data_IF_967931832589
#
_entry.id   IF_967931832589
#
_cell.length_a   1.000
_cell.length_b   1.000
_cell.length_c   1.000
_cell.angle_alpha   90.00
_cell.angle_beta   90.00
_cell.angle_gamma   90.00
#
_symmetry.space_group_name_H-M   'P 1'
#
loop_
_entity.id
_entity.type
_entity.pdbx_description
1 polymer ?
#
# COMPACT_ATOMS: atom_id res chain seq x y z
N UNK A 1 -22.66 25.03 -47.46
CA UNK A 1 -22.29 24.15 -46.68
C UNK A 1 -20.58 23.48 -45.88
N UNK A 2 -20.38 24.44 -44.59
CA UNK A 2 -18.65 23.77 -44.37
C UNK A 2 -18.78 22.58 -43.77
N UNK A 3 -18.24 22.09 -44.26
CA UNK A 3 -17.97 20.55 -43.35
C UNK A 3 -17.39 20.75 -42.76
N UNK A 4 -18.05 20.73 -41.31
CA UNK A 4 -17.44 20.02 -39.64
C UNK A 4 -16.36 19.35 -39.96
N UNK A 5 -14.97 20.24 -40.21
CA UNK A 5 -13.55 19.66 -40.21
C UNK A 5 -13.91 18.62 -38.08
N UNK A 6 -13.75 17.68 -38.22
CA UNK A 6 -14.11 16.55 -36.53
C UNK A 6 -12.49 16.57 -36.53
N UNK A 7 -11.96 18.33 -35.24
CA UNK A 7 -11.11 18.68 -34.99
C UNK A 7 -10.58 17.18 -34.10
N UNK A 8 -10.74 16.18 -34.13
CA UNK A 8 -9.71 15.00 -33.65
C UNK A 8 -8.26 15.59 -33.56
N UNK A 9 -8.00 15.76 -31.77
CA UNK A 9 -6.60 15.52 -31.70
C UNK A 9 -5.66 14.39 -31.89
N UNK A 10 -4.53 14.96 -32.48
CA UNK A 10 -3.68 14.15 -33.16
C UNK A 10 -3.44 12.90 -32.19
N UNK A 11 -2.78 11.93 -32.82
CA UNK A 11 -2.85 10.20 -32.09
C UNK A 11 -1.65 10.26 -30.81
N UNK A 12 -1.22 11.53 -30.96
CA UNK A 12 -0.31 11.71 -29.76
C UNK A 12 -0.06 12.50 -29.07
N UNK A 13 -0.89 13.26 -28.57
CA UNK A 13 -1.88 14.47 -28.19
C UNK A 13 -2.94 13.61 -27.03
N UNK A 14 -3.68 12.86 -27.64
CA UNK A 14 -4.74 12.01 -27.04
C UNK A 14 -4.55 11.34 -25.54
N UNK A 15 -3.44 10.64 -26.12
CA UNK A 15 -2.86 9.75 -24.77
C UNK A 15 -1.80 10.92 -23.54
N UNK A 16 -1.45 11.79 -24.22
CA UNK A 16 -0.83 12.72 -23.30
C UNK A 16 -1.88 13.39 -22.61
N UNK A 17 -2.85 13.66 -23.14
CA UNK A 17 -3.97 14.40 -23.03
C UNK A 17 -4.58 13.81 -21.27
N UNK A 18 -4.72 12.28 -22.06
CA UNK A 18 -5.43 11.32 -21.10
C UNK A 18 -4.72 11.10 -19.67
N UNK A 19 -3.13 11.23 -19.48
CA UNK A 19 -2.30 10.71 -19.10
C UNK A 19 -2.26 11.48 -17.51
N UNK A 20 -2.06 13.27 -18.30
CA UNK A 20 -2.89 13.99 -17.34
C UNK A 20 -3.89 14.19 -16.76
N UNK A 21 -5.33 13.48 -17.44
CA UNK A 21 -5.77 13.44 -16.62
C UNK A 21 -6.06 12.44 -15.73
N UNK A 22 -5.71 10.94 -15.92
CA UNK A 22 -5.27 10.38 -15.12
C UNK A 22 -4.40 10.58 -14.14
N UNK A 23 -3.86 11.43 -14.06
CA UNK A 23 -2.45 11.70 -13.15
C UNK A 23 -2.97 12.68 -11.65
N UNK A 24 -4.20 13.60 -12.61
CA UNK A 24 -4.63 14.51 -11.87
C UNK A 24 -5.57 13.57 -10.93
N UNK A 25 -6.66 12.88 -11.40
CA UNK A 25 -7.56 12.04 -10.79
C UNK A 25 -6.96 11.52 -9.51
N UNK A 26 -5.94 10.51 -9.76
CA UNK A 26 -4.82 10.04 -8.96
C UNK A 26 -4.43 10.57 -7.41
N UNK A 27 -4.30 11.61 -7.88
CA UNK A 27 -3.86 12.86 -7.31
C UNK A 27 -4.46 13.50 -5.81
N UNK A 28 -5.86 13.94 -6.51
CA UNK A 28 -6.76 14.68 -5.96
C UNK A 28 -7.72 13.08 -5.30
N UNK A 29 -7.94 12.58 -6.08
CA UNK A 29 -8.33 11.11 -5.18
C UNK A 29 -7.98 10.87 -4.03
N UNK A 30 -6.08 10.70 -3.96
CA UNK A 30 -6.04 10.30 -2.91
C UNK A 30 -5.40 11.27 -1.91
N UNK A 31 -5.26 12.49 -2.23
CA UNK A 31 -5.57 13.59 -1.17
C UNK A 31 -6.83 13.58 -0.56
N UNK A 32 -7.62 13.65 -1.16
CA UNK A 32 -9.15 13.77 -0.72
C UNK A 32 -9.44 12.37 0.63
N UNK A 33 -9.09 11.18 0.17
CA UNK A 33 -9.04 9.97 0.99
C UNK A 33 -8.68 10.60 2.28
N UNK A 34 -6.99 10.87 2.21
CA UNK A 34 -6.30 10.59 3.08
C UNK A 34 -6.77 12.07 4.09
N UNK A 35 -7.07 12.92 3.67
CA UNK A 35 -7.95 14.60 4.20
C UNK A 35 -9.47 13.74 5.29
N UNK A 36 -10.10 12.68 4.50
CA UNK A 36 -11.11 11.67 5.08
C UNK A 36 -10.95 10.93 6.36
N UNK A 37 -9.52 10.30 6.21
CA UNK A 37 -8.78 9.70 7.42
C UNK A 37 -8.52 10.49 8.45
N UNK A 38 -7.94 11.46 8.30
CA UNK A 38 -7.50 12.61 9.44
C UNK A 38 -9.20 12.80 10.05
N UNK A 39 -9.61 13.70 9.49
CA UNK A 39 -10.93 13.99 9.93
C UNK A 39 -11.93 13.16 10.81
N UNK A 40 -11.76 11.67 10.01
CA UNK A 40 -12.42 10.71 11.17
C UNK A 40 -11.99 10.19 12.52
N UNK A 41 -10.36 10.23 12.30
CA UNK A 41 -9.88 10.08 13.65
C UNK A 41 -9.73 11.70 14.57
N UNK A 42 -10.14 12.57 13.86
CA UNK A 42 -10.74 14.17 15.13
C UNK A 42 -11.83 14.25 15.15
N UNK A 43 -12.65 13.19 15.31
CA UNK A 43 -14.22 12.65 15.55
C UNK A 43 -15.02 13.83 15.05
N UNK A 44 -14.77 14.20 13.80
CA UNK A 44 -15.26 14.93 12.61
C UNK A 44 -16.23 14.31 12.08
N UNK A 45 -17.46 14.80 11.81
CA UNK A 45 -18.73 14.37 11.05
C UNK A 45 -18.30 13.58 9.98
N UNK A 46 -18.97 12.49 9.74
CA UNK A 46 -18.83 11.92 8.22
C UNK A 46 -18.74 12.35 7.43
N UNK A 47 -17.35 12.72 6.57
CA UNK A 47 -17.08 13.39 5.50
C UNK A 47 -16.86 12.21 4.43
N UNK A 48 -17.60 12.17 3.66
CA UNK A 48 -17.56 11.41 2.49
C UNK A 48 -16.92 12.13 1.18
N UNK A 49 -15.68 12.73 1.46
CA UNK A 49 -14.57 13.38 0.68
C UNK A 49 -14.35 12.64 -0.49
N UNK A 50 -14.07 11.80 -0.04
CA UNK A 50 -13.35 10.91 -1.51
C UNK A 50 -14.31 10.00 -2.27
N UNK A 51 -15.58 9.91 -1.96
CA UNK A 51 -16.24 9.18 -3.25
C UNK A 51 -16.22 9.36 -4.32
N UNK A 52 -16.75 10.58 -4.57
CA UNK A 52 -16.84 11.22 -5.89
C UNK A 52 -15.63 11.30 -6.58
N UNK A 53 -14.12 11.81 -5.71
CA UNK A 53 -13.10 11.35 -6.87
C UNK A 53 -12.32 9.94 -6.88
N UNK A 54 -13.06 8.56 -6.16
CA UNK A 54 -12.83 7.85 -6.43
C UNK A 54 -13.63 6.92 -7.78
N UNK A 55 -15.05 7.32 -7.72
CA UNK A 55 -15.87 6.77 -8.44
C UNK A 55 -15.52 7.49 -9.96
N UNK A 56 -14.48 8.78 -10.35
CA UNK A 56 -14.31 9.41 -11.11
C UNK A 56 -13.11 8.59 -11.76
N UNK A 57 -11.85 8.42 -10.90
CA UNK A 57 -10.76 7.07 -11.41
C UNK A 57 -11.28 6.15 -11.32
N UNK A 58 -12.27 5.42 -11.37
CA UNK A 58 -12.84 3.95 -11.67
C UNK A 58 -13.28 3.86 -12.91
N UNK A 59 -14.18 5.33 -12.94
CA UNK A 59 -14.79 5.67 -14.57
C UNK A 59 -13.62 5.79 -15.99
N UNK A 60 -12.79 6.90 -15.64
CA UNK A 60 -11.50 7.04 -16.64
C UNK A 60 -10.45 6.14 -16.74
N UNK A 61 -10.03 5.50 -15.45
CA UNK A 61 -9.46 3.80 -15.45
C UNK A 61 -9.85 3.18 -16.43
N UNK A 62 -11.39 2.73 -16.68
CA UNK A 62 -11.62 2.21 -17.78
C UNK A 62 -11.61 2.44 -18.64
N UNK A 63 -12.10 3.70 -19.47
CA UNK A 63 -11.91 4.72 -20.50
C UNK A 63 -10.59 4.44 -20.91
N UNK A 64 -9.41 4.78 -20.06
CA UNK A 64 -8.45 4.65 -20.22
C UNK A 64 -7.97 3.21 -21.16
N UNK A 65 -7.74 2.33 -19.76
CA UNK A 65 -7.70 1.22 -20.72
C UNK A 65 -8.44 0.05 -21.84
N UNK A 66 -9.11 0.82 -22.20
CA UNK A 66 -9.81 0.23 -23.43
C UNK A 66 -9.30 1.43 -24.61
N UNK A 67 -8.89 2.77 -24.56
CA UNK A 67 -8.83 3.49 -25.25
C UNK A 67 -6.75 3.30 -25.48
N UNK A 68 -6.19 3.00 -24.64
CA UNK A 68 -4.77 2.77 -24.81
C UNK A 68 -4.08 1.65 -24.51
N UNK A 69 -3.37 1.24 -25.25
CA UNK A 69 -3.16 0.19 -24.72
C UNK A 69 -1.62 -0.09 -24.41
N UNK A 70 -1.10 1.06 -23.97
CA UNK A 70 0.60 1.46 -23.98
C UNK A 70 0.50 1.51 -22.38
N UNK A 71 1.44 0.86 -21.97
CA UNK A 71 2.09 0.95 -20.72
C UNK A 71 1.83 2.58 -20.03
N UNK A 72 1.22 2.10 -18.83
CA UNK A 72 1.09 3.58 -17.82
C UNK A 72 2.36 4.08 -17.36
N UNK A 73 3.11 5.17 -17.34
CA UNK A 73 4.04 5.51 -16.80
C UNK A 73 4.82 5.20 -15.39
N UNK A 74 6.06 5.08 -15.22
CA UNK A 74 6.09 4.51 -13.65
C UNK A 74 5.23 5.26 -12.76
N UNK A 75 5.60 6.96 -12.42
CA UNK A 75 5.38 7.88 -11.81
C UNK A 75 3.28 7.88 -11.39
N UNK A 76 2.83 7.09 -12.60
CA UNK A 76 1.07 7.35 -12.38
C UNK A 76 0.97 6.31 -12.29
N UNK A 77 1.92 4.63 -12.11
CA UNK A 77 1.32 3.67 -11.64
C UNK A 77 1.78 3.73 -9.85
N UNK A 78 2.72 4.33 -10.18
CA UNK A 78 3.11 5.12 -8.16
C UNK A 78 1.92 5.40 -7.73
N UNK A 79 1.41 6.33 -8.53
CA UNK A 79 0.16 6.86 -7.82
C UNK A 79 -1.53 6.32 -7.62
N UNK A 80 -1.34 5.34 -8.68
CA UNK A 80 -1.92 4.05 -8.58
C UNK A 80 -2.12 3.18 -7.47
N UNK A 81 -0.59 2.78 -7.24
CA UNK A 81 -0.39 1.73 -6.51
C UNK A 81 -0.76 2.36 -5.04
N UNK A 82 -0.29 3.81 -4.86
CA UNK A 82 -1.21 4.66 -3.00
C UNK A 82 -2.06 5.08 -2.78
N UNK A 83 -2.98 5.17 -4.24
CA UNK A 83 -4.67 5.48 -3.98
C UNK A 83 -5.22 3.75 -3.69
N UNK A 84 -4.93 2.86 -4.38
CA UNK A 84 -5.04 1.37 -4.15
C UNK A 84 -5.05 0.92 -2.79
N UNK A 85 -3.51 1.12 -1.73
CA UNK A 85 -3.16 0.88 -0.92
C UNK A 85 -3.80 1.66 0.35
N UNK A 86 -4.31 3.10 -0.07
CA UNK A 86 -4.97 3.73 0.96
C UNK A 86 -6.28 3.94 0.87
N UNK A 87 -6.90 3.17 -0.14
CA UNK A 87 -8.52 2.83 -0.63
C UNK A 87 -8.79 1.66 0.67
N UNK A 88 -7.52 0.40 0.22
CA UNK A 88 -8.32 -0.61 0.85
C UNK A 88 -7.96 -0.85 2.22
N UNK A 89 -6.79 0.28 3.25
CA UNK A 89 -6.37 0.34 4.22
C UNK A 89 -7.92 1.36 5.12
N UNK A 90 -8.31 2.97 4.19
CA UNK A 90 -8.85 3.36 5.06
C UNK A 90 -10.32 2.62 5.12
N UNK A 91 -10.42 2.16 4.60
CA UNK A 91 -11.64 1.07 4.41
C UNK A 91 -11.67 -0.14 4.34
N UNK A 92 -10.89 -1.12 5.19
CA UNK A 92 -10.76 -1.96 5.75
C UNK A 92 -11.98 -2.73 6.33
N UNK A 93 -12.39 -1.88 7.26
CA UNK A 93 -13.79 -2.38 8.23
C UNK A 93 -14.98 -1.99 7.51
N UNK A 94 -15.15 -1.45 6.51
CA UNK A 94 -16.52 -1.17 5.73
C UNK A 94 -16.52 -1.67 4.39
N UNK A 95 -17.78 -2.68 4.40
CA UNK A 95 -18.13 -3.23 3.19
C UNK A 95 -18.22 -1.81 2.45
N UNK A 96 -17.91 -1.94 1.25
CA UNK A 96 -18.33 -0.44 0.23
C UNK A 96 -17.97 -1.07 -1.26
N UNK A 97 -18.14 -0.28 -2.11
CA UNK A 97 -17.91 -0.04 -3.41
C UNK A 97 -16.31 -0.20 -3.93
N UNK A 98 -15.47 -0.27 -2.91
CA UNK A 98 -14.47 -0.31 -3.27
C UNK A 98 -13.38 -1.65 -2.57
N UNK A 99 -14.49 -2.32 -1.67
CA UNK A 99 -13.93 -3.57 -1.13
C UNK A 99 -14.01 -4.46 -2.43
N UNK A 100 -12.58 -5.17 -2.47
CA UNK A 100 -12.46 -5.95 -3.22
C UNK A 100 -14.01 -7.23 -3.46
N UNK A 101 -13.77 -8.21 -4.24
CA UNK A 101 -14.74 -9.83 -4.51
C UNK A 101 -13.86 -10.11 -3.71
N UNK A 102 -14.70 -11.09 -3.07
CA UNK A 102 -13.86 -12.34 -2.14
C UNK A 102 -13.03 -13.17 -3.25
N UNK A 103 -13.42 -13.32 -4.27
CA UNK A 103 -12.40 -14.41 -5.42
C UNK A 103 -11.16 -13.44 -5.57
N UNK A 104 -10.87 -12.04 -5.79
CA UNK A 104 -9.98 -11.33 -6.09
C UNK A 104 -9.26 -10.89 -4.86
N UNK A 105 -9.87 -11.02 -3.40
CA UNK A 105 -8.93 -11.55 -2.40
C UNK A 105 -8.43 -12.55 -2.43
N UNK A 106 -9.28 -13.76 -2.56
CA UNK A 106 -8.57 -15.36 -2.14
C UNK A 106 -7.33 -15.24 -3.68
N UNK A 107 -7.30 -15.20 -4.30
CA UNK A 107 -6.51 -14.68 -5.99
C UNK A 107 -5.09 -14.27 -5.22
N UNK A 108 -5.32 -13.01 -4.23
CA UNK A 108 -4.43 -12.32 -4.22
C UNK A 108 -3.54 -12.66 -2.89
N UNK A 109 -4.64 -13.60 -1.83
CA UNK A 109 -4.28 -14.05 -0.83
C UNK A 109 -3.28 -15.63 -1.40
N UNK A 110 -3.44 -16.36 -2.19
CA UNK A 110 -2.70 -17.42 -2.94
C UNK A 110 -1.49 -16.69 -3.61
N UNK A 111 -1.43 -15.53 -4.13
CA UNK A 111 -0.13 -15.36 -5.02
C UNK A 111 0.65 -14.98 -3.32
N UNK A 112 0.52 -13.68 -2.65
CA UNK A 112 0.85 -13.67 -1.47
C UNK A 112 1.64 -15.26 -0.67
N UNK A 113 1.01 -16.25 -0.78
CA UNK A 113 1.02 -17.29 -0.19
C UNK A 113 2.42 -17.75 -0.67
N UNK A 114 2.36 -18.11 -2.07
CA UNK A 114 2.67 -18.73 -2.72
C UNK A 114 4.77 -18.36 -3.02
N UNK A 115 4.27 -16.44 -3.12
CA UNK A 115 5.38 -15.75 -2.85
C UNK A 115 6.09 -16.13 -1.22
N UNK A 116 5.63 -16.35 -0.40
CA UNK A 116 6.28 -16.43 0.77
C UNK A 116 6.52 -17.90 1.00
N UNK A 117 6.15 -18.80 0.47
CA UNK A 117 6.83 -20.66 -0.06
C UNK A 117 7.83 -20.42 -0.65
N UNK A 118 7.80 -19.56 -1.83
CA UNK A 118 9.03 -19.29 -2.87
C UNK A 118 10.80 -18.80 -1.94
N UNK A 119 10.17 -17.47 -0.91
CA UNK A 119 10.68 -16.90 -0.03
C UNK A 119 12.07 -17.79 0.77
N UNK A 120 10.85 -18.71 1.63
CA UNK A 120 10.98 -20.01 2.25
C UNK A 120 12.23 -21.04 2.02
N UNK A 121 11.92 -21.49 1.02
CA UNK A 121 12.10 -22.53 -0.02
C UNK A 121 13.71 -22.10 -0.30
N UNK A 122 14.00 -20.70 -0.80
CA UNK A 122 15.12 -20.01 -1.01
C UNK A 122 15.63 -19.46 0.11
N UNK A 123 14.75 -19.72 1.04
CA UNK A 123 16.18 -18.93 2.16
C UNK A 123 16.85 -19.22 3.30
N UNK A 124 17.78 -18.72 3.49
CA UNK A 124 19.20 -19.37 3.75
C UNK A 124 18.65 -20.30 5.86
N UNK A 125 19.12 -21.08 6.37
CA UNK A 125 18.52 -21.88 7.88
C UNK A 125 18.45 -20.87 8.71
N UNK A 126 19.16 -19.38 8.52
CA UNK A 126 19.50 -18.78 9.60
C UNK A 126 18.16 -17.89 9.98
N UNK A 127 16.91 -17.89 9.28
CA UNK A 127 16.43 -16.66 9.04
C UNK A 127 15.23 -16.38 9.96
N UNK A 128 15.06 -17.56 10.70
CA UNK A 128 14.47 -17.39 11.77
C UNK A 128 13.18 -18.93 12.02
N UNK A 129 13.07 -19.82 12.95
CA UNK A 129 12.24 -20.57 12.94
C UNK A 129 11.06 -20.65 14.04
N UNK A 130 9.93 -20.07 12.35
CA UNK A 130 8.99 -20.35 13.29
C UNK A 130 8.50 -21.97 13.71
N UNK A 131 8.68 -22.94 13.45
CA UNK A 131 8.73 -24.17 13.59
C UNK A 131 8.73 -24.76 15.37
N UNK A 132 8.34 -23.52 15.84
CA UNK A 132 7.71 -23.73 17.07
C UNK A 132 6.38 -24.33 17.42
N UNK A 133 6.24 -25.47 18.60
CA UNK A 133 5.12 -25.78 18.90
C UNK A 133 3.63 -24.78 19.40
N UNK A 134 4.74 -23.78 19.84
CA UNK A 134 3.28 -22.83 20.50
C UNK A 134 2.71 -21.94 19.03
N UNK A 135 2.65 -22.07 17.91
CA UNK A 135 1.81 -21.66 16.90
C UNK A 135 1.07 -22.99 15.84
N UNK A 136 1.81 -24.16 16.53
CA UNK A 136 1.08 -25.40 15.77
C UNK A 136 -0.47 -25.43 16.36
N UNK A 137 -0.85 -25.42 17.30
CA UNK A 137 -2.04 -25.50 17.72
C UNK A 137 -2.58 -24.35 17.51
N UNK A 138 -4.13 -24.50 17.23
CA UNK A 138 -5.29 -23.37 16.79
C UNK A 138 -5.76 -22.78 17.85
N UNK A 139 -4.89 -21.45 17.89
CA UNK A 139 -6.07 -20.74 19.09
C UNK A 139 -7.14 -20.64 19.42
N UNK A 140 -7.35 -20.87 20.33
CA UNK A 140 -8.64 -20.81 20.58
C UNK A 140 -9.45 -19.45 20.46
N UNK A 141 -10.53 -18.91 19.82
CA UNK A 141 -11.18 -17.97 19.29
C UNK A 141 -11.31 -16.92 20.05
N UNK A 142 -10.60 -15.69 20.43
CA UNK A 142 -11.28 -14.70 21.42
C UNK A 142 -12.40 -14.49 20.95
N UNK A 143 -13.35 -14.75 22.24
CA UNK A 143 -14.39 -14.34 22.31
C UNK A 143 -14.39 -12.82 22.58
N UNK A 144 -13.58 -11.91 22.50
CA UNK A 144 -13.61 -10.29 21.74
C UNK A 144 -14.58 -10.03 20.80
N UNK A 145 -15.70 -10.53 20.81
CA UNK A 145 -16.26 -9.13 20.15
C UNK A 145 -16.84 -7.83 20.83
N UNK A 146 -16.03 -6.79 20.48
CA UNK A 146 -16.35 -5.64 20.29
C UNK A 146 -17.55 -5.17 19.64
N UNK A 147 -18.42 -4.84 19.94
CA UNK A 147 -20.40 -4.91 19.13
C UNK A 147 -20.38 -4.01 18.22
N UNK A 148 -19.19 -4.18 16.84
CA UNK A 148 -19.36 -3.46 15.55
C UNK A 148 -19.20 -4.72 14.38
N UNK A 149 -20.41 -5.42 14.46
CA UNK A 149 -20.96 -6.07 13.41
C UNK A 149 -20.18 -7.61 12.95
N UNK A 150 -20.77 -8.52 12.92
CA UNK A 150 -21.23 -9.75 12.31
C UNK A 150 -20.69 -9.53 11.09
N UNK A 151 -19.51 -9.01 10.64
CA UNK A 151 -19.13 -9.11 9.05
C UNK A 151 -18.31 -10.44 9.04
N UNK A 152 -18.72 -11.42 8.32
CA UNK A 152 -18.11 -12.59 7.22
C UNK A 152 -16.59 -12.08 7.22
N UNK A 153 -15.80 -12.21 7.81
CA UNK A 153 -14.09 -11.95 7.61
C UNK A 153 -13.16 -12.70 6.50
N UNK A 154 -13.80 -13.62 5.72
CA UNK A 154 -13.98 -14.12 4.87
C UNK A 154 -13.97 -13.01 3.46
N UNK A 155 -14.79 -11.68 3.63
CA UNK A 155 -15.34 -10.34 2.67
C UNK A 155 -14.98 -9.59 2.98
N UNK A 156 -13.87 -9.47 4.58
CA UNK A 156 -12.82 -7.83 4.64
C UNK A 156 -11.23 -8.18 4.25
N UNK A 157 -10.68 -7.13 4.30
CA UNK A 157 -9.15 -6.83 3.81
C UNK A 157 -8.73 -6.78 5.33
N UNK A 158 -8.00 -7.83 5.34
CA UNK A 158 -7.01 -8.09 6.44
C UNK A 158 -5.60 -7.51 6.43
N UNK A 159 -4.97 -7.07 7.23
CA UNK A 159 -3.84 -6.17 7.73
C UNK A 159 -2.45 -7.23 7.21
N UNK A 160 -2.68 -8.20 6.66
CA UNK A 160 -2.29 -9.15 6.27
C UNK A 160 -2.18 -9.45 4.47
N UNK A 161 -3.36 -9.13 4.15
CA UNK A 161 -3.39 -8.80 2.56
C UNK A 161 -2.74 -7.27 2.74
N UNK A 162 -2.22 -6.69 3.47
CA UNK A 162 -2.11 -5.20 2.71
C UNK A 162 -0.48 -5.05 3.12
N UNK A 163 -0.08 -5.95 3.55
CA UNK A 163 2.03 -6.23 3.90
C UNK A 163 2.42 -6.11 2.65
N UNK A 164 2.26 -7.28 1.84
CA UNK A 164 2.69 -7.01 0.84
C UNK A 164 2.58 -5.78 -0.46
N UNK A 165 1.18 -5.11 -0.30
CA UNK A 165 0.98 -4.12 -0.41
C UNK A 165 1.54 -2.88 -0.37
N UNK A 166 1.93 -2.56 0.76
CA UNK A 166 2.74 -1.74 1.84
C UNK A 166 4.50 -2.07 1.31
N UNK A 167 4.73 -3.15 0.98
CA UNK A 167 6.22 -3.41 0.93
C UNK A 167 6.57 -2.67 -1.30
N UNK A 168 5.51 -3.72 -1.54
CA UNK A 168 5.57 -3.33 -2.91
C UNK A 168 5.48 -1.44 -2.99
N UNK A 169 5.14 -0.73 -2.36
CA UNK A 169 4.44 0.51 -2.81
C UNK A 169 5.80 0.86 -1.98
N UNK A 170 6.47 0.85 -1.27
CA UNK A 170 7.68 1.50 -0.54
C UNK A 170 8.83 1.10 -1.69
N UNK A 171 8.82 0.18 -2.32
CA UNK A 171 9.79 -0.57 -3.31
C UNK A 171 9.88 0.61 -4.66
N UNK A 172 8.01 0.39 -5.00
CA UNK A 172 7.83 1.56 -5.87
C UNK A 172 8.41 3.02 -6.11
N UNK A 173 8.80 3.43 -4.41
CA UNK A 173 8.52 4.86 -4.07
C UNK A 173 10.53 4.50 -4.03
N UNK A 174 11.10 3.65 -3.97
CA UNK A 174 12.35 3.67 -3.55
C UNK A 174 13.25 3.64 -5.26
N UNK A 175 12.21 3.51 -5.77
CA UNK A 175 12.84 3.31 -7.35
C UNK A 175 12.14 4.66 -8.38
N UNK A 176 11.36 5.15 -7.51
CA UNK A 176 11.47 6.48 -8.72
C UNK A 176 12.28 7.89 -7.76
N UNK A 177 12.75 7.49 -6.81
CA UNK A 177 14.34 8.18 -5.77
C UNK A 177 15.32 7.63 -6.64
N UNK A 178 15.71 8.47 -7.69
CA UNK A 178 16.46 8.25 -8.82
C UNK A 178 17.71 8.80 -8.37
N UNK A 179 18.22 8.88 -6.79
CA UNK A 179 19.30 9.08 -6.39
C UNK A 179 19.65 7.56 -5.40
N UNK A 180 21.11 7.80 -5.69
CA UNK A 180 22.66 6.34 -4.76
C UNK A 180 21.92 6.62 -3.45
N UNK A 181 20.97 7.24 -2.76
CA UNK A 181 20.40 7.35 -1.73
C UNK A 181 19.10 6.56 -1.21
N UNK A 182 18.58 6.12 -2.15
CA UNK A 182 17.38 5.24 -1.52
C UNK A 182 17.61 4.21 -0.56
N UNK A 183 18.12 4.17 0.15
CA UNK A 183 18.43 3.48 1.28
C UNK A 183 17.10 2.95 1.93
N UNK A 184 16.78 1.87 2.38
CA UNK A 184 15.78 1.62 3.47
C UNK A 184 16.32 2.15 4.57
N UNK A 185 15.21 3.08 5.56
CA UNK A 185 15.72 3.86 6.61
C UNK A 185 15.31 3.09 7.98
N UNK A 186 16.46 2.41 8.67
CA UNK A 186 15.69 2.45 10.51
C UNK A 186 14.31 2.42 10.53
N UNK A 187 13.75 3.66 10.15
CA UNK A 187 12.57 4.25 10.54
C UNK A 187 11.82 3.79 9.89
N UNK A 188 11.95 3.17 8.52
CA UNK A 188 11.25 2.25 7.94
C UNK A 188 11.08 1.05 8.05
N UNK A 189 12.32 0.97 8.80
CA UNK A 189 12.25 -1.05 8.86
C UNK A 189 11.38 -0.97 10.16
N UNK A 190 11.16 -0.33 11.38
CA UNK A 190 10.86 -0.37 12.42
C UNK A 190 9.45 -0.34 12.08
N UNK A 191 8.80 1.00 11.27
CA UNK A 191 7.01 0.77 10.77
C UNK A 191 7.35 -0.30 10.06
N UNK A 192 7.64 -0.75 9.61
CA UNK A 192 7.67 -2.13 8.28
C UNK A 192 7.07 -3.47 9.45
N UNK A 193 8.30 -3.55 10.48
CA UNK A 193 8.24 -4.52 11.51
C UNK A 193 6.99 -4.64 12.30
N UNK A 194 6.21 -3.34 12.57
CA UNK A 194 5.23 -3.34 13.11
C UNK A 194 4.08 -3.60 12.83
N UNK A 195 3.97 -2.91 11.25
CA UNK A 195 3.24 -3.78 10.17
C UNK A 195 2.93 -5.00 10.21
N UNK A 196 4.05 -6.09 10.82
CA UNK A 196 3.98 -7.56 10.26
C UNK A 196 3.42 -7.76 12.13
N UNK A 197 3.50 -6.91 13.12
CA UNK A 197 3.66 -7.39 13.99
C UNK A 197 1.78 -7.52 14.44
N UNK A 198 1.06 -6.15 14.04
CA UNK A 198 0.25 -6.08 13.96
C UNK A 198 -0.90 -7.03 13.07
N UNK A 199 -0.38 -7.29 11.89
CA UNK A 199 -1.26 -8.22 10.98
C UNK A 199 -0.93 -9.70 11.56
N UNK A 200 0.12 -9.97 12.10
CA UNK A 200 0.61 -11.33 12.73
C UNK A 200 -0.83 -10.69 14.30
N UNK A 201 -0.98 -10.32 14.92
CA UNK A 201 -1.50 -10.20 15.64
C UNK A 201 -3.22 -10.32 15.49
N UNK A 202 -3.14 -9.40 14.40
CA UNK A 202 -4.88 -9.46 13.79
C UNK A 202 -5.27 -11.18 13.41
N UNK A 203 -4.47 -11.48 12.72
CA UNK A 203 -4.89 -12.78 12.34
C UNK A 203 -4.91 -13.96 13.88
N UNK A 204 -4.29 -13.85 14.73
CA UNK A 204 -4.01 -14.61 16.05
C UNK A 204 -5.71 -13.69 16.97
N UNK A 205 -6.07 -13.12 16.91
CA UNK A 205 -6.74 -12.74 17.88
C UNK A 205 -8.06 -12.50 17.30
N UNK A 206 -8.44 -11.79 15.98
CA UNK A 206 -9.59 -11.67 15.27
C UNK A 206 -10.27 -12.97 14.51
N UNK A 207 -9.14 -13.07 13.85
CA UNK A 207 -9.24 -14.45 12.89
C UNK A 207 -9.13 -15.46 12.95
N UNK A 208 -8.75 -15.85 13.95
CA UNK A 208 -8.73 -17.38 14.78
C UNK A 208 -7.09 -18.22 13.99
N UNK A 209 -6.40 -17.64 13.15
CA UNK A 209 -6.11 -18.35 12.06
C UNK A 209 -4.35 -18.33 11.98
N UNK A 210 -3.62 -17.40 13.19
CA UNK A 210 -2.59 -17.53 13.96
C UNK A 210 -1.79 -18.59 13.57
N UNK A 211 -1.60 -19.58 12.70
CA UNK A 211 -0.85 -20.63 12.24
C UNK A 211 0.23 -20.03 11.62
N UNK A 212 1.96 -20.91 12.14
CA UNK A 212 2.90 -20.88 11.75
C UNK A 212 3.12 -20.65 10.46
N UNK A 213 2.54 -21.01 9.47
CA UNK A 213 2.36 -20.85 7.99
C UNK A 213 1.82 -19.38 7.65
N UNK A 214 1.07 -18.98 8.16
CA UNK A 214 0.25 -17.92 8.56
C UNK A 214 1.90 -16.42 8.24
N UNK A 215 1.83 -17.04 9.40
CA UNK A 215 3.10 -16.00 10.14
C UNK A 215 4.65 -16.17 9.41
N UNK A 216 4.47 -17.05 8.84
CA UNK A 216 5.99 -17.12 7.59
C UNK A 216 5.15 -16.20 6.59
N UNK A 217 4.36 -16.22 6.34
CA UNK A 217 3.93 -15.30 5.00
C UNK A 217 3.72 -13.92 5.31
N UNK A 218 3.35 -13.73 6.60
CA UNK A 218 3.41 -12.18 6.75
C UNK A 218 5.22 -11.67 7.30
N UNK A 219 6.01 -12.56 7.80
CA UNK A 219 7.44 -12.42 7.52
C UNK A 219 8.19 -12.69 6.83
N UNK A 220 8.09 -12.88 5.91
CA UNK A 220 8.70 -13.53 4.66
C UNK A 220 9.27 -11.89 3.71
N UNK A 221 9.96 -11.19 4.16
CA UNK A 221 10.33 -10.39 3.17
C UNK A 221 12.05 -9.86 3.71
N UNK A 222 12.58 -10.11 2.57
CA UNK A 222 14.53 -9.52 2.87
C UNK A 222 15.21 -9.58 1.36
N UNK A 223 16.11 -9.72 1.20
CA UNK A 223 16.98 -10.07 0.06
C UNK A 223 17.33 -11.78 -0.28
N UNK A 224 17.24 -11.73 -1.53
CA UNK A 224 17.44 -12.97 -2.23
C UNK A 224 18.87 -12.47 -3.50
N UNK A 225 19.61 -13.53 -3.57
CA UNK A 225 20.89 -13.21 -4.40
C UNK A 225 20.06 -13.91 -5.96
N UNK A 226 19.20 -14.85 -5.42
CA UNK A 226 18.73 -15.65 -7.04
C UNK A 226 17.06 -15.24 -7.00
N UNK A 227 16.35 -14.23 -6.79
CA UNK A 227 14.65 -14.86 -7.07
C UNK A 227 14.60 -15.44 -8.14
N UNK A 228 14.15 -16.67 -7.59
CA UNK A 228 13.09 -17.98 -8.91
C UNK A 228 12.10 -17.15 -9.54
N UNK A 229 11.24 -17.59 -10.62
CA UNK A 229 10.26 -17.49 -10.99
C UNK A 229 9.31 -16.89 -10.77
N UNK A 230 8.95 -15.19 -11.24
CA UNK A 230 8.07 -14.49 -10.52
C UNK A 230 6.62 -14.55 -10.40
N UNK A 231 6.45 -14.98 -9.47
CA UNK A 231 4.84 -15.76 -8.94
C UNK A 231 4.12 -14.13 -8.96
N UNK A 232 5.10 -12.96 -8.55
CA UNK A 232 4.32 -11.88 -8.36
C UNK A 232 5.35 -10.25 -8.67
N UNK A 233 4.60 -9.94 -9.77
CA UNK A 233 5.29 -8.64 -10.51
C UNK A 233 6.08 -7.78 -10.05
N UNK A 234 5.60 -7.69 -8.52
CA UNK A 234 6.76 -6.49 -7.72
C UNK A 234 8.00 -7.22 -7.12
N UNK A 235 8.37 -8.32 -7.27
CA UNK A 235 8.83 -9.47 -6.53
C UNK A 235 10.55 -8.66 -6.81
N UNK A 236 10.90 -8.11 -8.09
CA UNK A 236 12.09 -7.77 -8.20
C UNK A 236 12.65 -6.39 -7.97
N UNK A 237 11.41 -5.88 -7.78
CA UNK A 237 11.71 -4.18 -7.17
C UNK A 237 11.57 -4.50 -5.87
N UNK A 238 10.62 -4.99 -5.60
CA UNK A 238 11.51 -4.98 -3.89
C UNK A 238 12.09 -5.42 -3.53
N UNK A 239 12.72 -7.16 -4.11
CA UNK A 239 14.05 -7.81 -4.02
C UNK A 239 15.42 -6.70 -4.01
N UNK A 240 15.14 -5.32 -5.09
CA UNK A 240 16.01 -4.73 -4.97
C UNK A 240 16.20 -3.90 -3.83
N UNK A 241 15.11 -3.39 -3.71
CA UNK A 241 14.79 -2.35 -2.30
C UNK A 241 15.11 -2.82 -1.06
N UNK A 242 15.17 -4.21 -1.11
CA UNK A 242 16.44 -5.23 0.45
C UNK A 242 18.18 -5.28 -0.01
N UNK A 243 18.38 -4.97 -1.27
CA UNK A 243 19.39 -5.52 -1.91
C UNK A 243 20.63 -4.16 -1.15
N UNK A 244 21.57 -3.87 -0.37
CA UNK A 244 23.13 -3.15 -0.41
C UNK A 244 23.21 -3.03 -1.65
N UNK A 245 23.52 -1.93 -1.77
CA UNK A 245 24.13 -1.39 -3.41
C UNK A 245 25.81 -1.71 -3.51
N UNK A 246 25.95 -2.75 -4.33
CA UNK A 246 27.29 -2.64 -4.23
C UNK A 246 27.98 -3.96 -3.68
N UNK A 247 27.03 -4.38 -2.81
CA UNK A 247 27.70 -5.44 -1.65
C UNK A 247 26.76 -6.76 -2.22
N UNK A 248 26.03 -6.99 -2.88
CA UNK A 248 25.01 -8.19 -2.92
C UNK A 248 25.13 -9.07 -1.80
N UNK A 249 24.15 -8.17 -0.65
CA UNK A 249 23.63 -8.63 0.48
C UNK A 249 22.44 -7.88 1.13
N UNK A 250 21.81 -8.24 1.94
CA UNK A 250 20.46 -7.98 2.54
C UNK A 250 20.93 -6.34 3.31
N UNK A 251 20.31 -5.61 2.98
CA UNK A 251 20.18 -4.25 4.30
C UNK A 251 20.43 -3.96 5.64
N UNK A 252 21.75 -3.48 5.81
CA UNK A 252 22.04 -3.95 7.58
C UNK A 252 20.71 -3.31 8.08
N UNK A 253 20.72 -4.34 9.01
CA UNK A 253 19.85 -4.13 10.29
C UNK A 253 18.26 -4.77 10.02
N UNK A 254 18.40 -5.32 8.68
CA UNK A 254 16.61 -5.43 8.22
C UNK A 254 16.57 -7.04 9.18
N UNK A 255 17.45 -8.18 8.67
CA UNK A 255 17.26 -9.07 9.55
C UNK A 255 17.17 -9.20 11.10
N UNK A 256 17.43 -8.14 11.25
CA UNK A 256 18.10 -8.25 13.43
C UNK A 256 16.10 -8.00 13.83
N UNK A 257 15.53 -6.53 12.57
CA UNK A 257 14.37 -5.76 13.50
C UNK A 257 13.27 -6.66 12.93
N UNK A 258 13.54 -7.23 11.90
CA UNK A 258 11.82 -8.40 11.45
C UNK A 258 12.40 -9.23 12.97
N UNK A 259 13.62 -10.02 12.94
CA UNK A 259 13.51 -10.77 14.03
C UNK A 259 13.24 -10.66 15.30
N UNK A 260 13.44 -9.84 15.82
CA UNK A 260 12.60 -8.63 17.27
C UNK A 260 11.27 -8.97 17.01
N UNK A 261 10.41 -8.70 16.01
CA UNK A 261 9.36 -8.23 16.04
C UNK A 261 8.83 -9.67 16.12
N UNK A 262 9.25 -10.90 15.54
CA UNK A 262 8.94 -12.45 14.98
C UNK A 262 8.81 -13.04 17.01
N UNK A 263 10.11 -12.10 17.22
CA UNK A 263 10.54 -13.10 18.97
C UNK A 263 9.41 -12.53 19.74
N UNK A 264 9.18 -11.19 19.17
CA UNK A 264 7.78 -10.57 20.14
C UNK A 264 6.46 -11.73 20.56
N UNK A 265 6.34 -12.34 19.67
CA UNK A 265 4.94 -12.73 19.53
C UNK A 265 5.17 -14.52 19.95
N UNK A 266 6.25 -14.54 20.84
CA UNK A 266 6.50 -15.78 21.45
C UNK A 266 6.60 -15.33 23.18
N UNK A 267 5.88 -16.16 23.53
CA UNK A 267 4.93 -16.23 25.00
C UNK A 267 6.00 -16.38 25.86
N UNK A 268 6.79 -15.56 27.13
CA UNK A 268 7.52 -15.93 27.90
C UNK A 268 7.62 -17.40 28.83
N UNK A 269 8.40 -18.11 29.51
CA UNK A 269 8.05 -19.30 29.53
C UNK A 269 7.11 -19.39 30.80
N UNK A 270 5.90 -20.43 30.95
CA UNK A 270 4.70 -20.16 31.84
C UNK A 270 3.36 -19.52 31.65
N UNK A 271 3.87 -18.41 30.44
CA UNK A 271 2.57 -17.77 30.17
C UNK A 271 2.20 -18.15 28.87
N UNK A 272 0.51 -18.21 28.70
CA UNK A 272 -0.22 -18.86 28.16
C UNK A 272 -0.41 -17.56 26.90
N UNK A 273 -0.17 -18.45 25.53
CA UNK A 273 -0.18 -17.41 24.43
C UNK A 273 -1.36 -17.00 24.29
N UNK A 274 -2.18 -16.90 24.15
CA UNK A 274 -3.67 -15.97 24.30
C UNK A 274 -3.24 -14.68 24.84
N UNK A 275 -2.70 -14.84 26.59
CA UNK A 275 -2.57 -13.44 27.11
C UNK A 275 -1.92 -12.79 26.58
N UNK A 276 -0.50 -13.64 26.51
CA UNK A 276 0.86 -12.90 25.78
C UNK A 276 0.19 -11.99 24.54
N UNK A 277 -0.23 -12.60 23.56
CA UNK A 277 -1.24 -11.23 22.37
C UNK A 277 -1.25 -10.70 23.21
N UNK A 278 -2.76 -10.91 23.68
CA UNK A 278 -3.39 -9.86 24.78
C UNK A 278 -2.65 -8.18 25.52
N UNK A 279 -1.26 -8.49 25.99
CA UNK A 279 -0.36 -7.90 26.31
C UNK A 279 0.16 -6.92 25.42
N UNK A 280 0.49 -7.68 24.51
CA UNK A 280 1.21 -7.33 23.39
C UNK A 280 -0.04 -5.83 22.83
N UNK A 281 -0.88 -6.44 22.48
CA UNK A 281 -2.02 -5.48 22.05
C UNK A 281 -2.29 -3.95 23.09
N UNK A 282 -2.08 -3.86 24.06
CA UNK A 282 -1.89 -3.14 25.23
C UNK A 282 -0.69 -2.65 25.48
N UNK A 283 0.18 -2.83 24.81
CA UNK A 283 1.64 -2.33 24.79
C UNK A 283 2.16 -1.68 23.73
N UNK A 284 1.31 -2.15 22.45
CA UNK A 284 1.45 -1.53 21.11
C UNK A 284 0.05 -1.29 20.76
N UNK A 285 -0.86 -0.54 21.14
CA UNK A 285 -1.99 -0.08 20.40
C UNK A 285 -1.85 0.22 18.61
N UNK A 286 -3.26 -0.35 18.42
CA UNK A 286 -3.15 -0.37 17.33
C UNK A 286 -3.53 1.22 16.65
N UNK A 287 -3.92 1.49 17.18
CA UNK A 287 -4.14 3.30 16.85
C UNK A 287 -3.21 3.86 16.91
N UNK A 288 -2.14 4.18 17.28
CA UNK A 288 -0.64 4.47 17.35
C UNK A 288 0.03 4.32 16.39
N UNK A 289 -0.52 2.96 15.94
CA UNK A 289 0.15 1.92 14.69
C UNK A 289 -0.20 3.07 13.28
N UNK A 290 -1.59 2.57 13.63
CA UNK A 290 -2.58 3.20 12.33
C UNK A 290 -2.27 5.01 12.15
N UNK A 291 -1.90 5.32 13.07
CA UNK A 291 -1.27 7.11 12.76
C UNK A 291 0.11 6.86 12.59
N UNK A 292 1.32 6.59 13.01
CA UNK A 292 2.46 6.21 11.84
C UNK A 292 2.18 5.82 10.52
N UNK A 293 1.59 4.76 10.34
CA UNK A 293 1.26 4.66 8.95
C UNK A 293 0.50 5.99 7.84
N UNK A 294 -0.66 6.02 8.86
CA UNK A 294 -0.96 7.32 8.15
C UNK A 294 -0.48 9.13 7.56
N UNK A 295 0.70 8.85 8.04
CA UNK A 295 1.41 9.64 8.44
C UNK A 295 2.80 9.93 7.62
N UNK A 296 3.04 8.12 7.37
CA UNK A 296 4.20 7.84 6.14
C UNK A 296 3.30 7.96 4.59
N UNK A 297 2.11 7.31 4.90
CA UNK A 297 0.78 7.59 3.52
C UNK A 297 1.11 8.52 2.92
N UNK A 298 0.79 10.16 3.87
CA UNK A 298 0.93 11.56 3.86
C UNK A 298 2.15 11.79 3.42
N UNK A 299 3.19 11.28 4.15
CA UNK A 299 4.65 11.96 3.40
C UNK A 299 4.87 11.13 2.20
N UNK A 300 4.33 10.00 1.19
CA UNK A 300 4.75 9.44 0.17
C UNK A 300 3.41 10.52 -0.40
N UNK A 301 2.40 10.52 -0.32
CA UNK A 301 1.63 11.90 -0.99
C UNK A 301 2.13 13.16 -1.10
N UNK A 302 2.59 13.66 -0.33
CA UNK A 302 3.26 14.98 -0.54
C UNK A 302 4.68 15.00 -0.85
N UNK A 303 5.55 13.89 -0.84
CA UNK A 303 6.56 13.83 -1.79
C UNK A 303 6.52 13.66 -3.20
N UNK A 304 5.24 13.66 -3.96
CA UNK A 304 4.78 13.71 -5.29
C UNK A 304 5.61 15.07 -5.75
N UNK A 305 5.99 14.92 -7.23
CA UNK A 305 5.18 16.35 -7.99
C UNK A 305 4.06 16.30 -8.10
N UNK A 306 3.59 17.82 -8.02
CA UNK A 306 2.31 18.19 -8.12
C UNK A 306 1.56 18.02 -9.83
N UNK A 307 0.55 17.29 -9.98
CA UNK A 307 -0.01 17.18 -11.07
C UNK A 307 0.14 18.64 -12.33
N UNK A 308 0.89 18.54 -13.46
CA UNK A 308 0.27 19.78 -14.07
C UNK A 308 -1.20 20.60 -13.95
N UNK A 309 -2.06 19.91 -14.28
CA UNK A 309 -3.83 20.13 -13.96
C UNK A 309 -3.96 20.48 -12.37
N UNK A 310 -3.50 20.34 -11.66
CA UNK A 310 -3.14 21.14 -9.90
C UNK A 310 -3.10 22.22 -10.13
N UNK A 311 -1.32 22.27 -10.64
CA UNK A 311 -0.74 23.97 -10.83
C UNK A 311 -1.77 24.75 -11.66
N UNK A 312 -2.03 24.39 -12.41
CA UNK A 312 -2.86 25.22 -13.11
C UNK A 312 -4.57 25.58 -12.70
N UNK A 313 -4.91 24.39 -12.04
CA UNK A 313 -5.78 25.07 -10.90
C UNK A 313 -5.48 26.31 -10.02
N UNK A 314 -4.35 25.58 -9.05
CA UNK A 314 -3.79 26.99 -8.20
C UNK A 314 -3.04 28.02 -8.66
N UNK A 315 -3.01 28.01 -9.52
CA UNK A 315 -2.57 29.56 -10.56
C UNK A 315 -1.21 29.43 -10.66
N UNK A 316 -0.50 28.51 -10.34
CA UNK A 316 1.37 28.31 -10.60
C UNK A 316 1.51 27.75 -11.47
N UNK A 317 2.50 26.74 -12.57
CA UNK A 317 2.90 26.28 -13.12
C UNK A 317 4.21 25.94 -12.72
N UNK A 318 4.89 24.95 -12.34
CA UNK A 318 6.33 24.90 -12.11
C UNK A 318 7.15 24.84 -13.74
N UNK A 319 7.92 25.84 -13.62
CA UNK A 319 9.05 26.47 -14.79
C UNK A 319 8.05 27.38 -15.55
N UNK A 320 7.19 28.17 -15.38
CA UNK A 320 6.44 29.41 -15.43
C UNK A 320 6.41 30.38 -14.61
N UNK A 321 6.74 31.57 -15.36
CA UNK A 321 6.15 33.17 -14.55
C UNK A 321 4.70 33.16 -13.90
N UNK A 322 4.14 33.67 -13.72
CA UNK A 322 2.55 34.34 -13.19
C UNK A 322 2.19 34.40 -14.26
N UNK A 323 3.18 35.85 -14.92
CA UNK A 323 2.41 36.14 -16.84
C UNK A 323 2.23 34.99 -17.43
N UNK A 324 3.28 34.31 -17.39
CA UNK A 324 2.78 33.09 -18.18
C UNK A 324 1.96 32.14 -18.52
N UNK A 325 1.63 31.81 -16.99
CA UNK A 325 0.99 30.92 -16.35
C UNK A 325 -0.64 31.15 -16.51
N UNK A 326 -1.02 32.87 -16.94
CA UNK A 326 -2.17 33.37 -16.54
C UNK A 326 -2.62 33.50 -18.26
N UNK A 327 -1.39 34.18 -19.48
CA UNK A 327 -1.35 33.78 -20.20
C UNK A 327 -1.77 32.34 -20.92
N UNK A 328 -1.21 31.36 -20.43
CA UNK A 328 -1.64 30.24 -20.34
C UNK A 328 -3.17 29.76 -20.06
N UNK A 329 -3.88 30.10 -19.07
CA UNK A 329 -5.02 30.28 -18.77
C UNK A 329 -5.90 30.82 -19.59
N UNK A 330 -5.63 32.08 -20.23
CA UNK A 330 -6.24 32.95 -21.23
C UNK A 330 -6.52 31.86 -22.38
N UNK A 331 -5.43 31.74 -22.83
CA UNK A 331 -5.25 30.69 -23.87
C UNK A 331 -6.04 29.41 -24.33
N UNK A 332 -6.15 28.41 -22.72
CA UNK A 332 -6.61 27.12 -23.19
C UNK A 332 -8.32 27.55 -22.64
N UNK A 333 -9.07 28.65 -22.14
CA UNK A 333 -10.01 29.43 -21.59
C UNK A 333 -10.43 28.53 -20.38
N UNK A 334 -9.97 28.28 -19.68
CA UNK A 334 -10.49 28.00 -18.01
C UNK A 334 -11.03 29.17 -17.35
N UNK A 335 -12.06 28.69 -16.73
CA UNK A 335 -13.13 29.75 -16.18
C UNK A 335 -12.10 30.43 -14.64
N UNK A 336 -12.33 31.74 -14.23
CA UNK A 336 -11.42 32.36 -12.92
C UNK A 336 -12.02 31.65 -12.12
#
# INVERSE_FOLDING_TARGET
MKMAQSRRAQPGTDLEVDLMILDYLLYMATKALLEEQVARREDEEELNLSELPLQMVNSFLRMFKHRHQDPVPETARFRLRLLKFSTLYGRRLSANATTPLPAELEALRQTHRRRAEEWWDAALPSQGNFADPVFQDRLPRSERRTSTTSLDHSESTALADLVPMFVALSAARSELQDTDAANITTQWMELAGEFMLQAALEQCLVYGTGSASKLREIFSWGWRPSPTQVAWDDERTVNHMFCEEGRAREVEGWAKIRREYVEMLTPPQGVPLLTHLQNLTAQLPLDRFEGELLNFVHALQEGQDVPVLVQLENGQVTGLTARETEALKQRIRMPF
#
